data_IF_825578133253
#
_entry.id   IF_825578133253
#
_cell.length_a   1.000
_cell.length_b   1.000
_cell.length_c   1.000
_cell.angle_alpha   90.00
_cell.angle_beta   90.00
_cell.angle_gamma   90.00
#
_symmetry.space_group_name_H-M   'P 1'
#
loop_
_entity.id
_entity.type
_entity.pdbx_description
1 polymer ?
#
# COMPACT_ATOMS: atom_id res chain seq x y z
N UNK A 1 -14.10 0.84 -4.76
CA UNK A 1 -13.96 1.56 -5.85
C UNK A 1 -13.20 3.35 -5.60
N UNK A 2 -12.95 3.80 -4.62
CA UNK A 2 -12.27 4.99 -3.75
C UNK A 2 -11.18 4.93 -4.39
N UNK A 3 -10.02 3.89 -3.97
CA UNK A 3 -8.88 3.73 -4.33
C UNK A 3 -8.71 4.40 -5.97
N UNK A 4 -9.17 3.67 -6.74
CA UNK A 4 -9.20 4.02 -8.41
C UNK A 4 -9.23 5.37 -8.58
N UNK A 5 -10.56 5.69 -7.92
CA UNK A 5 -11.10 7.39 -8.79
C UNK A 5 -10.08 8.23 -8.14
N UNK A 6 -9.62 7.89 -7.02
CA UNK A 6 -8.80 9.02 -6.75
C UNK A 6 -7.17 9.10 -7.35
N UNK A 7 -6.71 8.12 -7.84
CA UNK A 7 -5.48 7.41 -8.17
C UNK A 7 -5.47 7.74 -9.46
N UNK A 8 -6.86 7.22 -10.53
CA UNK A 8 -7.06 7.26 -11.45
C UNK A 8 -6.23 6.85 -12.02
N UNK A 9 -4.83 6.69 -13.19
CA UNK A 9 -3.74 6.31 -13.33
C UNK A 9 -2.76 5.53 -12.92
N UNK A 10 -2.07 4.63 -12.57
CA UNK A 10 -0.79 4.19 -11.44
C UNK A 10 0.27 4.78 -12.58
N UNK A 11 0.19 4.54 -13.87
CA UNK A 11 1.30 4.90 -14.87
C UNK A 11 1.89 6.39 -14.93
N UNK A 12 1.04 7.22 -14.32
CA UNK A 12 1.81 8.43 -14.06
C UNK A 12 2.57 8.64 -13.00
N UNK A 13 2.71 7.70 -12.09
CA UNK A 13 3.89 7.28 -11.23
C UNK A 13 4.77 6.64 -11.76
N UNK A 14 6.38 6.55 -12.57
CA UNK A 14 7.35 6.39 -13.10
C UNK A 14 8.23 5.01 -11.88
N UNK A 15 7.95 5.51 -10.78
CA UNK A 15 8.55 4.91 -9.59
C UNK A 15 7.33 4.73 -8.67
N UNK A 16 7.56 3.37 -7.52
CA UNK A 16 7.15 3.52 -5.86
C UNK A 16 7.31 4.31 -5.22
N UNK A 17 8.45 4.57 -5.33
CA UNK A 17 8.59 5.76 -4.39
C UNK A 17 8.04 6.91 -4.91
N UNK A 18 8.00 7.69 -5.95
CA UNK A 18 6.78 8.92 -6.39
C UNK A 18 5.22 8.44 -6.30
N UNK A 19 4.90 7.57 -6.15
CA UNK A 19 3.52 6.93 -5.13
C UNK A 19 3.39 7.30 -4.11
N UNK A 20 4.55 6.96 -3.25
CA UNK A 20 4.24 6.86 -2.13
C UNK A 20 4.51 8.64 -1.60
N UNK A 21 5.60 9.19 -2.06
CA UNK A 21 5.42 10.69 -2.05
C UNK A 21 3.81 11.15 -2.48
N UNK A 22 3.24 10.60 -3.62
CA UNK A 22 2.03 11.75 -3.89
C UNK A 22 0.99 11.33 -2.47
N UNK A 23 1.31 10.29 -1.69
CA UNK A 23 0.24 9.54 -0.99
C UNK A 23 0.81 10.29 0.23
N UNK A 24 1.74 10.83 0.63
CA UNK A 24 2.11 11.09 1.53
C UNK A 24 3.17 10.13 2.66
N UNK A 25 3.71 9.21 2.60
CA UNK A 25 4.25 8.44 3.09
C UNK A 25 5.54 7.90 2.73
N UNK A 26 6.35 8.89 2.48
CA UNK A 26 7.42 9.04 2.90
C UNK A 26 7.87 10.19 3.93
N UNK A 27 9.41 10.01 4.47
CA UNK A 27 9.68 10.92 5.32
C UNK A 27 9.62 12.40 4.71
N UNK A 28 9.62 13.63 5.06
CA UNK A 28 9.69 14.94 4.83
C UNK A 28 11.10 14.90 5.48
N UNK A 29 11.86 16.01 4.59
CA UNK A 29 13.24 16.40 5.07
C UNK A 29 13.83 17.89 5.02
N UNK A 30 14.29 18.30 5.82
CA UNK A 30 14.69 19.46 5.87
C UNK A 30 16.81 19.22 5.74
N UNK A 31 16.90 20.09 4.63
CA UNK A 31 18.54 19.81 4.13
C UNK A 31 18.61 21.24 4.34
N UNK A 32 19.79 21.54 4.61
CA UNK A 32 21.01 23.05 4.73
C UNK A 32 22.27 22.70 4.80
N UNK A 33 22.84 23.14 3.53
CA UNK A 33 24.61 22.81 3.44
C UNK A 33 25.08 21.15 3.30
N UNK A 34 25.30 20.81 4.41
CA UNK A 34 25.83 19.30 5.06
C UNK A 34 24.89 19.34 6.30
N UNK A 35 23.75 19.93 6.30
CA UNK A 35 23.11 19.17 7.20
C UNK A 35 21.64 18.26 6.78
N UNK A 36 21.39 17.59 7.65
CA UNK A 36 20.34 16.82 7.09
C UNK A 36 19.66 16.32 8.14
N UNK A 37 18.13 16.56 8.20
CA UNK A 37 17.48 16.32 8.93
C UNK A 37 15.99 15.84 8.23
N UNK A 38 15.99 14.05 8.78
CA UNK A 38 14.72 13.11 8.09
C UNK A 38 13.37 13.85 9.13
N UNK A 39 12.04 13.60 8.94
CA UNK A 39 11.26 14.23 9.91
C UNK A 39 10.00 12.70 9.97
N UNK A 40 8.41 13.32 10.60
CA UNK A 40 7.85 12.47 10.37
C UNK A 40 7.46 12.12 8.95
N UNK A 41 6.04 10.79 7.93
CA UNK A 41 5.46 11.06 6.91
C UNK A 41 5.38 12.79 6.91
N UNK A 42 5.50 13.30 5.42
CA UNK A 42 4.93 14.15 4.58
C UNK A 42 3.43 14.74 4.75
N UNK A 43 2.51 13.59 5.26
CA UNK A 43 1.03 13.70 5.54
C UNK A 43 0.27 14.56 3.62
N UNK A 44 1.31 14.58 2.89
CA UNK A 44 0.94 14.96 1.41
C UNK A 44 -0.66 14.04 1.01
N UNK A 45 -1.26 14.90 0.05
CA UNK A 45 -2.32 13.78 -0.53
C UNK A 45 -4.17 13.50 0.61
N UNK A 46 -4.11 12.33 -0.03
CA UNK A 46 -5.63 12.22 0.49
C UNK A 46 -5.46 11.40 1.57
N UNK A 47 -5.64 11.86 2.96
CA UNK A 47 -5.50 11.34 4.07
C UNK A 47 -6.56 9.98 4.19
N UNK A 48 -7.73 10.10 3.62
CA UNK A 48 -8.31 8.76 3.25
C UNK A 48 -7.44 7.29 2.35
N UNK A 49 -7.26 7.88 1.51
CA UNK A 49 -5.88 7.10 0.53
C UNK A 49 -4.67 6.57 1.90
N UNK A 50 -3.96 7.26 2.15
CA UNK A 50 -3.09 6.83 3.49
C UNK A 50 -3.76 6.12 4.48
N UNK A 51 -4.90 5.83 5.14
CA UNK A 51 -5.66 5.62 6.10
C UNK A 51 -5.92 4.18 5.06
N UNK A 52 -6.37 4.10 4.56
CA UNK A 52 -6.90 2.98 3.84
C UNK A 52 -5.77 2.13 3.52
N UNK A 53 -4.30 2.80 2.90
CA UNK A 53 -3.28 1.82 2.69
C UNK A 53 -2.64 1.39 3.63
N UNK A 54 -2.44 2.38 5.25
CA UNK A 54 -1.46 2.00 6.43
C UNK A 54 -2.83 0.58 6.87
N UNK A 55 -3.91 0.73 7.12
CA UNK A 55 -4.94 -0.29 7.43
C UNK A 55 -4.42 -1.90 6.54
N UNK A 56 -4.45 -1.64 5.24
CA UNK A 56 -4.51 -2.71 4.29
C UNK A 56 -2.83 -3.65 4.88
N UNK A 57 -2.08 -2.28 5.01
CA UNK A 57 -0.54 -3.28 5.26
C UNK A 57 -0.55 -3.72 6.72
N UNK A 58 -1.09 -2.93 7.71
CA UNK A 58 -1.45 -4.11 8.62
C UNK A 58 -2.25 -5.64 8.62
N UNK A 59 -2.97 -5.76 8.11
CA UNK A 59 -3.70 -6.68 7.73
C UNK A 59 -2.81 -7.69 6.87
N UNK A 60 -1.81 -7.98 6.26
CA UNK A 60 -0.69 -8.69 6.11
C UNK A 60 -0.01 -9.38 7.22
N UNK A 61 0.19 -8.68 8.45
CA UNK A 61 0.97 -9.41 9.64
C UNK A 61 0.26 -10.55 9.96
N UNK A 62 -1.06 -10.80 8.94
CA UNK A 62 -1.64 -12.13 9.67
C UNK A 62 -1.19 -13.33 8.26
N UNK A 63 -0.65 -14.60 8.93
CA UNK A 63 -0.68 -15.60 7.37
C UNK A 63 -2.49 -15.84 6.81
N UNK A 64 -2.40 -15.29 5.55
CA UNK A 64 -2.78 -15.47 4.95
C UNK A 64 -4.37 -16.05 4.40
N UNK A 65 -5.13 -16.89 5.29
CA UNK A 65 -6.17 -17.58 5.57
C UNK A 65 -7.17 -16.42 5.14
N UNK A 66 -7.40 -16.55 4.35
CA UNK A 66 -8.84 -15.68 3.86
C UNK A 66 -9.91 -15.61 5.05
N UNK A 67 -10.07 -14.50 5.00
CA UNK A 67 -11.32 -14.22 6.20
C UNK A 67 -12.74 -14.74 5.44
N UNK A 68 -13.87 -15.21 5.96
CA UNK A 68 -15.80 -15.73 5.54
C UNK A 68 -15.45 -15.00 4.46
N UNK A 69 -15.19 -13.40 5.03
CA UNK A 69 -15.44 -12.30 4.09
C UNK A 69 -14.73 -11.64 2.48
N UNK A 70 -13.63 -12.63 2.74
CA UNK A 70 -12.50 -12.47 1.43
C UNK A 70 -12.60 -14.00 0.41
N UNK A 71 -13.30 -14.63 0.92
CA UNK A 71 -13.83 -16.03 0.51
C UNK A 71 -15.07 -15.77 -0.45
N UNK A 72 -16.06 -15.25 0.28
CA UNK A 72 -17.60 -14.82 -0.12
C UNK A 72 -17.46 -14.00 -1.57
N UNK A 73 -16.22 -13.06 -1.07
CA UNK A 73 -15.53 -11.92 -2.37
C UNK A 73 -15.19 -12.39 -3.75
N UNK A 74 -14.83 -13.54 -3.67
CA UNK A 74 -13.81 -14.41 -4.45
C UNK A 74 -15.01 -15.47 -5.40
N UNK A 75 -15.87 -15.73 -4.95
CA UNK A 75 -17.04 -15.88 -5.73
C UNK A 75 -17.67 -15.71 -6.73
N UNK A 76 -17.60 -16.50 -7.80
CA UNK A 76 -17.93 -15.32 -9.35
C UNK A 76 -16.62 -15.40 -9.76
N UNK A 77 -15.67 -14.97 -9.57
CA UNK A 77 -14.29 -14.70 -9.80
C UNK A 77 -13.23 -15.72 -10.30
N UNK A 78 -12.89 -15.04 -11.87
CA UNK A 78 -11.69 -15.77 -12.20
C UNK A 78 -10.71 -16.33 -11.25
N UNK A 79 -10.05 -17.62 -11.75
CA UNK A 79 -9.16 -17.97 -11.36
C UNK A 79 -7.97 -17.64 -11.25
N UNK A 80 -7.51 -16.75 -12.85
CA UNK A 80 -6.60 -16.01 -12.21
C UNK A 80 -6.25 -14.83 -11.95
N UNK A 81 -7.62 -14.04 -11.47
CA UNK A 81 -7.83 -12.89 -10.61
C UNK A 81 -7.14 -13.57 -8.95
N UNK A 82 -8.04 -14.67 -8.87
CA UNK A 82 -8.07 -15.02 -7.67
C UNK A 82 -6.25 -15.31 -6.97
N UNK A 83 -6.06 -15.85 -8.15
CA UNK A 83 -4.25 -16.53 -8.22
C UNK A 83 -3.14 -15.07 -8.00
N UNK A 84 -3.56 -14.28 -8.59
CA UNK A 84 -2.86 -13.12 -8.81
C UNK A 84 -3.35 -12.52 -7.10
N UNK A 85 -4.54 -12.26 -6.62
CA UNK A 85 -4.45 -11.86 -5.32
C UNK A 85 -3.85 -12.23 -4.51
N UNK A 86 -3.69 -13.53 -4.12
CA UNK A 86 -3.62 -14.75 -3.57
C UNK A 86 -1.98 -14.49 -3.78
N UNK A 87 -0.99 -14.70 -4.60
CA UNK A 87 0.19 -14.28 -4.82
C UNK A 87 0.64 -13.13 -4.01
N UNK A 88 0.30 -11.90 -4.62
CA UNK A 88 0.40 -10.53 -4.12
C UNK A 88 -0.08 -10.42 -2.51
N UNK A 89 -0.76 -11.37 -2.04
CA UNK A 89 -1.00 -11.32 -0.46
C UNK A 89 -0.01 -12.23 0.17
N UNK A 90 0.40 -13.14 -0.53
CA UNK A 90 2.31 -13.87 0.16
C UNK A 90 2.75 -12.51 -0.10
N UNK A 91 2.75 -12.29 -0.65
CA UNK A 91 4.46 -11.26 -1.16
C UNK A 91 4.12 -10.08 -0.31
N UNK A 92 3.45 -9.71 0.26
CA UNK A 92 3.01 -8.29 0.93
C UNK A 92 3.90 -8.79 2.35
N UNK A 93 2.95 -10.05 2.81
CA UNK A 93 2.84 -10.99 4.15
C UNK A 93 4.40 -11.29 4.41
N UNK A 94 4.86 -11.91 3.57
CA UNK A 94 6.82 -11.98 3.35
C UNK A 94 7.27 -11.06 3.46
N UNK A 95 7.04 -9.61 2.85
CA UNK A 95 7.89 -8.32 3.06
C UNK A 95 7.35 -8.08 4.47
N UNK A 96 5.98 -8.15 5.27
CA UNK A 96 5.56 -7.53 6.47
C UNK A 96 6.58 -8.29 7.40
N UNK A 97 6.76 -9.88 7.71
CA UNK A 97 8.04 -10.64 8.20
C UNK A 97 9.06 -10.03 7.88
N UNK A 98 9.47 -9.61 7.06
CA UNK A 98 10.83 -9.31 6.72
C UNK A 98 11.20 -7.77 7.46
N UNK A 99 10.50 -7.14 7.91
CA UNK A 99 10.44 -5.60 8.37
C UNK A 99 11.06 -5.42 9.21
N UNK A 100 10.36 -6.95 10.47
CA UNK A 100 10.27 -7.30 12.00
C UNK A 100 11.59 -7.77 11.98
#
# INVERSE_FOLDING_TARGET
>A
MFLLSEVNDFKRFKTAGSFMSFLGLVPGEYSSGSKRKQTSITKTGSPRLRRILVEAAWQHRFSGTGSKVVVSRRVGQSALVVSLAEKASLRLHKKFKNMR
#
